data_IF_353019668044
#
_entry.id   IF_353019668044
#
_cell.length_a   1.000
_cell.length_b   1.000
_cell.length_c   1.000
_cell.angle_alpha   90.00
_cell.angle_beta   90.00
_cell.angle_gamma   90.00
#
_symmetry.space_group_name_H-M   'P 1'
#
loop_
_entity.id
_entity.type
_entity.pdbx_description
1 polymer ?
#
# COMPACT_ATOMS: atom_id res chain seq x y z
N UNK A 1 2.14 26.95 -5.26
CA UNK A 1 2.99 26.05 -4.79
C UNK A 1 4.64 27.07 -5.12
N UNK A 2 4.61 27.56 -6.31
CA UNK A 2 6.28 27.75 -6.59
C UNK A 2 6.00 29.65 -6.10
N UNK A 3 4.94 30.26 -5.29
CA UNK A 3 5.33 31.47 -4.86
C UNK A 3 5.14 31.68 -3.49
N UNK A 4 5.21 30.69 -2.49
CA UNK A 4 5.01 30.59 -1.19
C UNK A 4 5.97 29.74 -0.85
N UNK A 5 6.78 30.20 -0.15
CA UNK A 5 7.67 29.34 0.44
C UNK A 5 7.22 28.86 1.66
N UNK A 6 6.25 29.35 2.38
CA UNK A 6 5.81 27.98 3.88
C UNK A 6 5.13 27.18 2.84
N UNK A 7 4.44 27.19 1.93
CA UNK A 7 3.64 26.27 1.38
C UNK A 7 4.19 24.91 1.12
N UNK A 8 5.60 25.39 0.56
CA UNK A 8 6.59 24.32 -0.01
C UNK A 8 6.75 23.74 0.83
N UNK A 9 7.71 24.21 1.55
CA UNK A 9 7.59 23.73 3.09
C UNK A 9 7.34 22.47 3.76
N UNK A 10 5.86 22.90 4.15
CA UNK A 10 4.78 22.00 4.36
C UNK A 10 4.48 20.63 3.45
N UNK A 11 4.37 20.80 2.55
CA UNK A 11 4.25 19.70 1.31
C UNK A 11 5.87 18.83 1.24
N UNK A 12 6.76 19.79 1.40
CA UNK A 12 8.21 18.69 1.79
C UNK A 12 7.99 18.00 2.60
N UNK A 13 8.27 18.54 3.69
CA UNK A 13 8.13 18.06 5.45
C UNK A 13 6.94 16.42 5.09
N UNK A 14 5.24 16.55 4.67
CA UNK A 14 4.35 16.07 4.47
C UNK A 14 4.91 14.80 3.37
N UNK A 15 5.90 15.20 2.66
CA UNK A 15 5.96 13.64 1.88
C UNK A 15 7.82 13.24 2.90
N UNK A 16 8.30 13.88 2.90
CA UNK A 16 9.15 13.60 4.19
C UNK A 16 8.47 12.38 5.29
N UNK A 17 7.74 12.94 5.95
CA UNK A 17 7.09 12.21 6.72
C UNK A 17 6.42 11.16 6.47
N UNK A 18 5.43 11.04 5.11
CA UNK A 18 5.34 9.78 4.12
C UNK A 18 6.34 8.78 4.14
N UNK A 19 7.27 9.24 3.54
CA UNK A 19 8.66 8.29 3.17
C UNK A 19 8.89 7.74 4.56
N UNK A 20 9.25 8.42 5.57
CA UNK A 20 9.90 8.20 6.96
C UNK A 20 8.83 7.34 7.55
N UNK A 21 7.47 7.44 6.91
CA UNK A 21 6.68 5.87 8.45
C UNK A 21 6.69 5.24 7.30
N UNK A 22 6.06 5.56 5.90
CA UNK A 22 6.26 3.66 5.14
C UNK A 22 7.27 3.00 4.91
N UNK A 23 8.83 3.58 5.64
CA UNK A 23 10.03 2.84 5.66
C UNK A 23 9.87 2.10 7.17
N UNK A 24 9.32 2.76 8.05
CA UNK A 24 9.50 1.96 9.85
C UNK A 24 9.99 0.21 9.55
N UNK A 25 9.64 -0.35 9.36
CA UNK A 25 10.08 -1.92 9.03
C UNK A 25 11.21 -2.05 8.60
N UNK A 26 11.40 -1.41 7.69
CA UNK A 26 12.79 -1.82 6.64
C UNK A 26 14.04 -1.07 7.39
N UNK A 27 13.64 0.56 8.40
CA UNK A 27 14.58 1.18 9.71
C UNK A 27 14.85 0.68 10.50
N UNK A 28 13.67 -0.49 10.85
CA UNK A 28 13.95 -1.39 12.14
C UNK A 28 15.00 -2.28 12.16
N UNK A 29 14.81 -3.27 10.94
CA UNK A 29 15.59 -4.23 10.59
C UNK A 29 16.84 -3.99 10.39
N UNK A 30 17.23 -2.68 9.68
CA UNK A 30 18.72 -1.93 9.82
C UNK A 30 18.91 -1.38 10.89
N UNK A 31 18.40 -1.22 11.93
CA UNK A 31 18.43 -0.72 13.07
C UNK A 31 19.27 -1.94 14.48
N UNK A 32 18.92 -3.06 13.60
CA UNK A 32 19.35 -4.63 14.34
C UNK A 32 20.96 -4.55 14.22
N UNK A 33 21.55 -4.77 15.33
CA UNK A 33 23.25 -4.62 14.60
C UNK A 33 23.54 -6.04 13.72
N UNK A 34 24.74 -5.56 12.48
CA UNK A 34 25.02 -7.26 11.92
C UNK A 34 24.69 -8.48 12.17
N UNK A 35 25.74 -8.46 13.27
CA UNK A 35 25.90 -9.89 14.21
C UNK A 35 24.78 -10.58 14.55
N UNK A 36 24.17 -9.54 15.70
CA UNK A 36 22.91 -10.07 15.50
C UNK A 36 21.81 -11.03 14.74
N UNK A 37 21.42 -10.17 13.63
CA UNK A 37 21.12 -10.79 12.47
C UNK A 37 22.02 -11.85 12.07
N UNK A 38 22.98 -11.92 11.56
CA UNK A 38 24.02 -13.00 11.80
C UNK A 38 23.83 -14.06 12.46
N UNK A 39 23.99 -14.28 13.52
CA UNK A 39 23.81 -15.28 14.45
C UNK A 39 22.62 -16.02 14.15
N UNK A 40 21.51 -15.36 13.74
CA UNK A 40 19.97 -15.82 13.38
C UNK A 40 19.67 -16.07 12.07
N UNK A 41 21.05 -16.09 10.97
CA UNK A 41 20.75 -16.21 9.72
C UNK A 41 20.69 -17.94 9.15
N UNK A 42 19.36 -17.91 9.62
CA UNK A 42 19.08 -19.73 9.03
C UNK A 42 18.04 -19.55 7.68
N UNK A 43 18.08 -21.20 7.34
CA UNK A 43 17.39 -21.34 5.99
C UNK A 43 16.02 -20.39 6.25
N UNK A 44 15.03 -19.66 5.23
CA UNK A 44 14.14 -18.92 5.51
C UNK A 44 12.67 -19.92 6.14
N UNK A 45 12.45 -19.54 7.05
CA UNK A 45 11.63 -19.66 7.91
C UNK A 45 10.05 -19.84 7.12
N UNK A 46 8.73 -20.38 7.60
CA UNK A 46 7.81 -20.40 7.08
C UNK A 46 7.08 -19.01 7.07
N UNK A 47 7.69 -17.46 8.07
CA UNK A 47 7.16 -16.44 7.98
C UNK A 47 7.82 -15.48 6.65
N UNK A 48 8.90 -15.92 6.41
CA UNK A 48 9.62 -15.62 5.49
C UNK A 48 9.12 -15.74 4.09
N UNK A 49 8.52 -17.36 3.96
CA UNK A 49 7.97 -17.29 2.59
C UNK A 49 6.58 -16.95 2.28
N UNK A 50 5.94 -16.56 3.63
CA UNK A 50 4.99 -16.12 3.85
C UNK A 50 4.84 -14.48 3.74
N UNK A 51 6.15 -13.61 3.88
CA UNK A 51 6.41 -12.47 3.53
C UNK A 51 6.66 -12.00 2.13
N UNK A 52 7.42 -12.73 1.93
CA UNK A 52 7.73 -13.29 0.09
C UNK A 52 6.63 -13.26 -0.82
N UNK A 53 6.00 -13.94 -0.44
CA UNK A 53 4.56 -14.34 -1.27
C UNK A 53 3.70 -12.97 -1.32
N UNK A 54 3.42 -12.79 0.08
CA UNK A 54 2.74 -11.44 -0.17
C UNK A 54 2.96 -10.48 -0.63
N UNK A 55 4.61 -10.12 -0.25
CA UNK A 55 5.32 -9.05 -1.48
C UNK A 55 5.38 -9.18 -2.79
N UNK A 56 5.50 -10.79 -3.24
CA UNK A 56 5.29 -10.55 -4.36
C UNK A 56 4.25 -11.05 -5.50
N UNK A 57 3.12 -10.92 -4.84
CA UNK A 57 1.91 -11.17 -4.94
C UNK A 57 1.11 -9.82 -4.79
N UNK A 58 1.33 -9.12 -4.17
CA UNK A 58 1.03 -7.51 -3.84
C UNK A 58 1.86 -7.11 -5.19
N UNK A 59 2.86 -6.90 -5.50
CA UNK A 59 3.67 -6.32 -6.55
C UNK A 59 2.97 -6.51 -7.56
N UNK A 60 2.51 -7.99 -8.19
CA UNK A 60 1.72 -8.56 -9.31
C UNK A 60 0.59 -8.32 -9.35
N UNK A 61 0.01 -8.06 -8.39
CA UNK A 61 -1.64 -7.46 -8.23
C UNK A 61 -1.30 -6.08 -8.85
N UNK A 62 -0.48 -5.19 -7.97
CA UNK A 62 -0.48 -3.78 -8.58
C UNK A 62 -0.18 -3.50 -9.65
N UNK A 63 1.01 -4.50 -10.44
CA UNK A 63 1.22 -4.28 -11.76
C UNK A 63 0.60 -4.67 -12.74
N UNK A 64 -0.57 -5.47 -12.45
CA UNK A 64 -1.91 -6.07 -13.51
C UNK A 64 -2.25 -4.91 -13.72
N UNK A 65 -3.14 -4.91 -12.49
CA UNK A 65 -3.73 -3.18 -12.67
C UNK A 65 -3.67 -2.32 -13.55
N UNK A 66 -2.74 -2.00 -12.47
CA UNK A 66 -2.06 -0.50 -13.23
C UNK A 66 -1.81 -0.52 -14.93
N UNK A 67 -1.32 -2.09 -15.17
CA UNK A 67 -1.31 -2.32 -16.64
C UNK A 67 -2.54 -2.30 -17.53
N UNK A 68 -3.74 -2.88 -16.81
CA UNK A 68 -5.15 -2.48 -17.18
C UNK A 68 -5.34 -1.39 -17.19
N UNK A 69 -5.31 -0.55 -16.42
CA UNK A 69 -5.51 0.96 -16.22
C UNK A 69 -4.91 2.09 -17.41
N UNK A 70 -3.59 1.71 -17.35
CA UNK A 70 -2.69 2.08 -18.39
C UNK A 70 -3.31 2.04 -19.94
N UNK A 71 -3.61 0.59 -20.21
CA UNK A 71 -3.86 0.17 -21.26
C UNK A 71 -5.08 0.89 -21.84
N UNK A 72 -6.24 0.92 -20.83
CA UNK A 72 -7.64 1.94 -20.73
C UNK A 72 -7.53 3.43 -20.89
N UNK A 73 -6.73 3.77 -20.58
CA UNK A 73 -6.51 5.17 -20.55
C UNK A 73 -6.23 5.69 -22.26
N UNK A 74 -5.03 4.96 -22.56
CA UNK A 74 -4.75 4.44 -23.98
C UNK A 74 -5.49 4.67 -25.06
N UNK A 75 -6.92 3.96 -24.80
CA UNK A 75 -7.66 3.26 -25.90
C UNK A 75 -8.39 5.15 -25.48
N UNK A 76 -8.85 5.38 -24.43
CA UNK A 76 -9.94 6.67 -24.35
C UNK A 76 -8.96 7.85 -24.88
N UNK A 77 -7.73 7.58 -24.50
CA UNK A 77 -7.43 9.18 -25.74
C UNK A 77 -7.42 8.81 -26.56
N UNK A 78 -8.00 7.50 -27.90
CA UNK A 78 -8.07 7.62 -29.03
C UNK A 78 -9.68 7.43 -29.59
N UNK A 79 -10.03 7.82 -28.25
CA UNK A 79 -11.79 8.49 -28.21
C UNK A 79 -12.55 6.75 -28.17
N UNK A 80 -12.01 5.43 -27.71
CA UNK A 80 -12.95 4.07 -27.71
C UNK A 80 -13.35 4.02 -26.92
N UNK A 81 -13.31 4.75 -25.66
CA UNK A 81 -14.13 4.85 -24.11
C UNK A 81 -14.46 6.51 -23.53
N UNK A 82 -15.23 7.37 -24.59
CA UNK A 82 -15.51 8.72 -23.95
C UNK A 82 -16.93 8.14 -23.01
N UNK A 83 -17.06 9.02 -22.10
CA UNK A 83 -18.16 8.93 -20.95
C UNK A 83 -17.64 7.90 -20.47
N UNK A 84 -17.18 6.87 -20.45
CA UNK A 84 -16.85 5.39 -19.52
C UNK A 84 -16.16 5.71 -18.10
N UNK A 85 -15.63 4.60 -17.48
CA UNK A 85 -14.59 4.39 -16.45
C UNK A 85 -14.31 2.82 -16.75
N UNK A 86 -13.40 2.18 -16.33
CA UNK A 86 -12.58 1.11 -16.49
C UNK A 86 -13.89 -0.02 -15.19
N UNK A 87 -14.38 -0.84 -15.93
CA UNK A 87 -15.14 -1.66 -14.45
C UNK A 87 -14.89 -3.33 -15.50
N UNK A 88 -14.09 -3.40 -15.94
CA UNK A 88 -13.53 -5.00 -16.30
C UNK A 88 -11.87 -5.29 -15.62
N UNK A 89 -12.08 -6.67 -16.12
CA UNK A 89 -10.98 -6.75 -15.29
C UNK A 89 -10.68 -6.91 -13.82
N UNK A 90 -9.41 -6.84 -13.22
CA UNK A 90 -9.28 -6.92 -11.68
C UNK A 90 -10.43 -6.07 -11.11
N UNK A 91 -11.00 -4.56 -11.45
CA UNK A 91 -11.57 -3.58 -11.75
C UNK A 91 -13.01 -4.32 -11.28
N UNK A 92 -13.62 -5.08 -12.06
CA UNK A 92 -14.85 -5.99 -12.01
C UNK A 92 -15.13 -6.27 -10.40
N UNK A 93 -13.95 -7.03 -9.56
CA UNK A 93 -14.18 -7.70 -8.11
C UNK A 93 -13.74 -6.45 -7.22
N UNK A 94 -13.03 -5.77 -7.69
CA UNK A 94 -12.60 -3.91 -6.24
C UNK A 94 -12.39 -3.24 -6.99
N UNK A 95 -13.15 -2.18 -6.87
CA UNK A 95 -12.79 -0.80 -7.13
C UNK A 95 -11.14 0.10 -7.42
N UNK A 96 -10.53 -0.35 -6.63
CA UNK A 96 -9.18 -0.08 -6.31
C UNK A 96 -8.12 -1.25 -6.12
N UNK A 97 -7.71 -2.28 -7.25
CA UNK A 97 -6.85 -3.34 -6.96
C UNK A 97 -5.65 -3.21 -6.43
N UNK A 98 -5.15 -2.09 -7.70
CA UNK A 98 -3.72 -1.38 -7.45
C UNK A 98 -3.59 -1.16 -5.74
N UNK A 99 -4.62 -0.03 -5.32
CA UNK A 99 -3.85 0.15 -3.70
C UNK A 99 -3.72 -1.17 -2.99
N UNK A 100 -4.82 -2.02 -3.00
CA UNK A 100 -4.72 -3.14 -2.08
C UNK A 100 -3.18 -3.91 -2.62
N UNK A 101 -3.18 -4.20 -3.63
CA UNK A 101 -1.81 -4.82 -4.21
C UNK A 101 -0.61 -3.99 -3.42
N UNK A 102 -0.27 -2.64 -3.56
CA UNK A 102 0.24 -1.55 -2.27
C UNK A 102 0.48 -2.19 -1.13
N UNK A 103 -0.96 -1.85 0.01
CA UNK A 103 -1.08 -2.75 1.29
C UNK A 103 -0.29 -3.91 1.12
N UNK A 104 -0.86 -4.65 0.20
CA UNK A 104 -0.20 -6.37 0.52
C UNK A 104 1.03 -6.22 0.52
N UNK A 105 2.06 -5.24 -0.45
CA UNK A 105 3.01 -5.23 -0.11
C UNK A 105 4.02 -4.52 0.85
N UNK A 106 2.95 -3.87 1.53
CA UNK A 106 3.58 -2.74 2.77
C UNK A 106 3.52 -3.78 3.92
N UNK A 107 2.54 -4.93 3.91
CA UNK A 107 2.31 -5.99 4.58
C UNK A 107 3.39 -7.25 4.73
N UNK A 108 3.53 -7.30 3.58
CA UNK A 108 5.11 -8.44 3.13
C UNK A 108 5.84 -8.06 4.00
N UNK A 109 6.51 -6.60 3.35
CA UNK A 109 7.32 -6.14 4.36
C UNK A 109 7.47 -6.15 5.95
N UNK A 110 6.21 -5.33 6.32
CA UNK A 110 6.04 -5.69 7.79
C UNK A 110 5.74 -7.23 8.33
N UNK A 111 6.16 -8.38 7.66
CA UNK A 111 6.28 -9.54 8.06
C UNK A 111 7.43 -9.64 7.84
N UNK A 112 8.21 -9.89 6.90
CA UNK A 112 9.84 -9.53 7.16
C UNK A 112 10.50 -9.15 8.13
N UNK A 113 10.03 -7.81 8.90
CA UNK A 113 10.18 -7.12 10.14
C UNK A 113 10.27 -7.83 11.53
N UNK A 114 8.49 -8.39 11.13
CA UNK A 114 8.04 -9.41 12.26
C UNK A 114 9.25 -10.23 12.60
N UNK A 115 9.41 -11.13 11.67
CA UNK A 115 10.45 -12.49 11.96
C UNK A 115 12.11 -11.76 12.19
N UNK A 116 12.44 -10.99 11.43
CA UNK A 116 13.49 -10.11 12.01
C UNK A 116 14.11 -9.25 13.06
N UNK A 117 13.08 -8.85 13.59
CA UNK A 117 13.26 -7.62 14.53
C UNK A 117 12.28 -8.45 15.93
N UNK A 118 10.76 -8.71 15.98
CA UNK A 118 9.54 -8.60 16.60
C UNK A 118 9.92 -9.97 17.58
N UNK A 119 9.89 -11.35 16.43
CA UNK A 119 10.70 -12.68 17.03
C UNK A 119 11.87 -13.24 17.15
N UNK A 120 12.66 -12.10 17.08
CA UNK A 120 14.27 -12.30 18.02
C UNK A 120 14.77 -11.53 18.85
N UNK A 121 14.67 -12.27 20.31
CA UNK A 121 14.85 -11.40 21.19
C UNK A 121 16.02 -10.34 21.73
N UNK A 122 17.13 -10.67 21.00
CA UNK A 122 18.24 -10.33 20.63
C UNK A 122 18.27 -9.18 20.16
N UNK A 123 17.67 -8.93 18.99
CA UNK A 123 16.72 -7.51 18.21
C UNK A 123 16.65 -7.06 18.76
N UNK A 124 15.23 -7.40 19.47
CA UNK A 124 14.02 -6.49 20.57
C UNK A 124 14.96 -5.65 21.45
N UNK A 125 15.90 -6.86 22.07
CA UNK A 125 16.64 -5.82 22.98
C UNK A 125 17.83 -4.65 22.73
N UNK A 126 18.32 -5.02 21.80
CA UNK A 126 19.36 -3.82 20.95
C UNK A 126 18.80 -2.92 20.53
N UNK A 127 17.43 -3.33 20.52
CA UNK A 127 16.24 -1.67 20.11
C UNK A 127 15.64 -1.12 21.27
N UNK A 128 15.60 -1.88 22.61
CA UNK A 128 14.84 -1.92 23.80
C UNK A 128 13.30 -1.89 23.77
N UNK A 129 13.00 -2.88 23.12
CA UNK A 129 11.62 -3.15 22.67
C UNK A 129 11.25 -4.17 23.35
N UNK A 130 9.68 -4.52 23.78
CA UNK A 130 8.92 -5.28 24.10
C UNK A 130 8.56 -5.71 23.17
N UNK A 131 8.19 -6.86 22.88
CA UNK A 131 7.36 -7.69 21.55
C UNK A 131 5.96 -7.16 21.09
N UNK A 132 5.20 -6.15 22.35
CA UNK A 132 3.81 -5.66 21.41
C UNK A 132 4.74 -4.03 20.78
N UNK A 133 5.53 -3.43 20.80
CA UNK A 133 5.78 -2.65 21.16
C UNK A 133 6.69 -2.70 19.32
N UNK A 134 7.30 -3.30 19.38
CA UNK A 134 8.06 -4.53 18.40
C UNK A 134 7.05 -4.69 17.12
N UNK A 135 5.82 -5.37 17.62
CA UNK A 135 4.94 -5.83 16.51
C UNK A 135 4.08 -4.45 16.01
N UNK A 136 3.76 -3.58 16.86
CA UNK A 136 3.44 -2.10 16.63
C UNK A 136 3.75 -1.73 15.55
N UNK A 137 5.14 -1.39 16.09
CA UNK A 137 6.18 -0.82 14.92
C UNK A 137 6.06 -0.97 13.52
N UNK A 138 6.52 -2.47 13.54
CA UNK A 138 6.63 -3.81 12.48
C UNK A 138 5.49 -3.06 11.44
N UNK A 139 4.26 -3.11 12.02
CA UNK A 139 2.71 -2.88 11.35
C UNK A 139 2.59 -1.30 11.16
N UNK A 140 3.13 -0.73 11.95
CA UNK A 140 2.87 0.84 12.26
C UNK A 140 2.74 1.51 10.35
N UNK A 141 4.02 0.83 9.36
CA UNK A 141 3.90 0.72 7.91
C UNK A 141 2.42 0.82 7.11
N UNK A 142 2.45 -0.36 7.11
CA UNK A 142 0.74 -0.91 6.23
C UNK A 142 -0.16 -0.28 6.85
N UNK A 143 -0.32 -0.36 8.41
CA UNK A 143 -1.70 0.88 8.55
C UNK A 143 -1.62 2.53 8.46
N UNK A 144 -0.21 3.09 8.02
CA UNK A 144 -0.08 4.21 7.73
C UNK A 144 -0.61 4.56 6.39
N UNK A 145 0.19 3.33 5.30
CA UNK A 145 -0.25 3.24 3.82
C UNK A 145 -1.36 3.41 3.62
N UNK A 146 -2.26 1.88 4.06
CA UNK A 146 -3.22 2.07 3.98
C UNK A 146 -4.98 3.34 4.94
N UNK A 147 -3.70 4.00 5.68
CA UNK A 147 -4.88 5.24 5.97
C UNK A 147 -4.75 6.29 4.77
N UNK A 148 -3.33 6.75 4.54
CA UNK A 148 -3.14 7.49 3.59
C UNK A 148 -3.70 7.26 2.03
N UNK A 149 -3.66 6.03 1.29
CA UNK A 149 -4.25 5.47 0.89
C UNK A 149 -5.81 5.61 0.59
N UNK A 150 -6.97 5.22 1.62
CA UNK A 150 -8.12 5.38 1.86
C UNK A 150 -8.66 6.74 2.21
N UNK A 151 -7.86 7.10 2.60
CA UNK A 151 -8.51 8.79 3.39
C UNK A 151 -7.99 10.12 2.47
N UNK A 152 -6.49 9.82 2.16
CA UNK A 152 -5.65 11.14 1.95
C UNK A 152 -5.67 11.35 0.45
N UNK A 153 -5.23 10.43 -0.01
CA UNK A 153 -4.90 10.90 -1.32
C UNK A 153 -5.34 9.58 -2.16
N UNK A 154 -5.42 8.37 -2.16
CA UNK A 154 -5.81 7.43 -3.16
C UNK A 154 -7.29 6.98 -3.52
N UNK A 155 -7.75 6.32 -3.05
CA UNK A 155 -9.48 6.51 -3.00
C UNK A 155 -10.44 7.74 -2.76
N UNK A 156 -9.99 8.45 -1.78
CA UNK A 156 -11.35 9.46 -1.71
C UNK A 156 -10.95 10.47 -2.85
N UNK A 157 -9.83 10.98 -2.93
CA UNK A 157 -9.53 12.03 -4.34
C UNK A 157 -10.05 11.54 -5.65
N UNK A 158 -9.97 10.23 -5.85
CA UNK A 158 -10.55 9.41 -7.02
C UNK A 158 -11.92 9.28 -6.88
N UNK A 159 -12.56 8.96 -5.72
CA UNK A 159 -13.80 8.19 -5.81
C UNK A 159 -14.41 10.33 -5.77
N UNK A 160 -14.21 11.19 -5.32
CA UNK A 160 -14.45 12.39 -5.35
C UNK A 160 -14.67 12.64 -6.86
N UNK A 161 -13.63 12.77 -7.86
CA UNK A 161 -13.54 13.45 -8.89
C UNK A 161 -14.23 12.10 -9.66
N UNK A 162 -14.39 11.31 -9.69
CA UNK A 162 -15.44 9.77 -10.59
C UNK A 162 -17.50 10.27 -10.03
N UNK A 163 -17.51 10.32 -8.87
CA UNK A 163 -18.52 11.42 -8.24
C UNK A 163 -19.12 12.18 -9.36
N UNK A 164 -18.40 13.15 -9.16
CA UNK A 164 -18.11 14.23 -9.98
C UNK A 164 -18.71 14.42 -11.41
N UNK A 165 -18.01 13.43 -12.07
CA UNK A 165 -18.16 13.07 -13.32
C UNK A 165 -19.46 12.03 -13.91
N UNK A 166 -19.76 10.91 -12.98
CA UNK A 166 -20.36 10.16 -13.40
C UNK A 166 -21.39 9.52 -12.51
N UNK A 167 -21.41 10.22 -11.33
CA UNK A 167 -22.40 10.21 -9.83
C UNK A 167 -23.89 10.07 -10.57
N UNK A 168 -24.30 11.16 -11.31
CA UNK A 168 -25.50 11.29 -11.82
C UNK A 168 -26.47 10.04 -12.92
N UNK A 169 -24.95 9.23 -13.17
CA UNK A 169 -25.42 7.69 -14.20
C UNK A 169 -25.69 6.67 -13.13
N UNK A 170 -26.90 6.16 -13.82
CA UNK A 170 -27.62 4.70 -13.02
C UNK A 170 -26.60 3.62 -13.07
N UNK A 171 -25.76 3.61 -14.25
CA UNK A 171 -24.62 2.55 -14.57
C UNK A 171 -23.84 2.61 -13.60
N UNK A 172 -23.45 4.07 -13.09
CA UNK A 172 -21.76 4.36 -12.28
C UNK A 172 -22.46 4.05 -10.93
N UNK A 173 -23.70 4.42 -9.89
CA UNK A 173 -24.26 4.15 -8.67
C UNK A 173 -24.35 2.63 -8.69
N UNK A 174 -24.83 1.62 -9.68
CA UNK A 174 -25.07 0.26 -9.69
C UNK A 174 -23.46 -0.39 -8.97
N UNK A 175 -22.71 -0.16 -10.71
CA UNK A 175 -21.34 -0.49 -10.24
C UNK A 175 -20.27 -0.10 -8.79
N UNK A 176 -20.94 0.70 -8.14
CA UNK A 176 -20.35 1.51 -6.91
C UNK A 176 -21.28 0.65 -5.65
N UNK A 177 -22.35 0.43 -5.79
CA UNK A 177 -23.10 -0.40 -5.12
C UNK A 177 -22.26 -1.92 -5.47
N UNK A 178 -22.55 -3.01 -6.49
CA UNK A 178 -21.95 -3.74 -6.33
C UNK A 178 -20.85 -4.64 -5.99
N UNK A 179 -19.69 -3.51 -6.53
CA UNK A 179 -17.69 -3.34 -6.29
C UNK A 179 -17.86 -2.64 -5.76
N UNK A 180 -16.79 -3.98 -4.32
CA UNK A 180 -16.40 -3.00 -3.16
C UNK A 180 -14.99 -2.26 -3.39
N UNK A 181 -14.37 -1.32 -2.37
CA UNK A 181 -13.31 -0.66 -2.84
C UNK A 181 -12.17 -1.25 -2.95
N UNK A 182 -11.52 -2.42 -1.55
CA UNK A 182 -10.65 -2.86 -1.58
C UNK A 182 -10.69 -4.23 -1.95
N UNK A 183 -11.62 -4.69 -1.68
CA UNK A 183 -11.85 -6.11 -0.84
C UNK A 183 -13.36 -6.28 -1.93
N UNK A 184 -13.76 -7.43 -2.14
CA UNK A 184 -14.90 -7.86 -3.24
C UNK A 184 -16.29 -7.80 -2.38
N UNK A 185 -17.62 -7.59 -2.81
CA UNK A 185 -18.63 -7.82 -2.24
C UNK A 185 -19.10 -9.17 -2.51
N UNK A 186 -19.11 -9.64 -1.59
CA UNK A 186 -20.31 -11.09 -2.15
C UNK A 186 -21.77 -11.23 -1.70
#
# INVERSE_FOLDING_TARGET
MRSSPLLFSIAWIGQAAWVFFALIPVVLVNAVPGLVLAAHASAPSSLDITALALYAGGLLLETIADRQLWRWMQRKAKGAEEGRWLMTGLRAFCRYPNYLGEIIVWTGIATFAVNSVALVPQARSALSLDILSALVLCYASPAFVTFLLKNITGVALTEKRQREKFGHLPEYQQWVARTGTLLPKF
#
